data_IF_429520058695
#
_entry.id   IF_429520058695
#
_cell.length_a   1.000
_cell.length_b   1.000
_cell.length_c   1.000
_cell.angle_alpha   90.00
_cell.angle_beta   90.00
_cell.angle_gamma   90.00
#
_symmetry.space_group_name_H-M   'P 1'
#
loop_
_entity.id
_entity.type
_entity.pdbx_description
1 polymer ?
#
# COMPACT_ATOMS: atom_id res chain seq x y z
N UNK A 1 -9.44 -34.79 27.96
CA UNK A 1 -10.28 -33.44 27.12
C UNK A 1 -9.70 -32.44 26.11
N UNK A 2 -10.38 -32.74 25.38
CA UNK A 2 -9.71 -31.88 24.07
C UNK A 2 -9.04 -30.63 24.15
N UNK A 3 -8.00 -30.44 24.47
CA UNK A 3 -7.84 -29.38 24.84
C UNK A 3 -7.60 -27.57 23.73
N UNK A 4 -9.24 -27.28 24.16
CA UNK A 4 -8.94 -25.88 23.76
C UNK A 4 -7.69 -24.68 24.74
N UNK A 5 -6.75 -24.26 23.83
CA UNK A 5 -6.16 -23.15 24.17
C UNK A 5 -6.59 -21.60 24.17
N UNK A 6 -6.51 -21.14 25.42
CA UNK A 6 -7.39 -19.80 25.67
C UNK A 6 -5.97 -18.82 25.42
N UNK A 7 -6.26 -17.93 24.62
CA UNK A 7 -5.26 -16.78 24.29
C UNK A 7 -5.85 -15.37 24.47
N UNK A 8 -5.29 -14.38 24.96
CA UNK A 8 -5.84 -13.11 25.74
C UNK A 8 -4.54 -11.86 26.04
N UNK A 9 -5.43 -10.90 26.64
CA UNK A 9 -4.04 -10.00 27.30
C UNK A 9 -3.65 -9.82 28.29
N UNK A 10 -2.38 -9.95 28.67
CA UNK A 10 -2.23 -9.77 30.12
C UNK A 10 -0.73 -9.05 30.32
N UNK A 11 -0.95 -8.05 31.09
CA UNK A 11 -0.31 -6.93 31.11
C UNK A 11 0.30 -6.09 30.01
N UNK A 12 -0.72 -5.83 28.45
CA UNK A 12 -0.36 -5.30 27.67
C UNK A 12 0.37 -6.70 26.47
N UNK A 13 0.51 -7.50 27.00
CA UNK A 13 1.35 -8.69 26.45
C UNK A 13 -0.02 -9.39 25.83
N UNK A 14 -0.08 -9.76 24.58
CA UNK A 14 -0.84 -11.13 23.84
C UNK A 14 -0.49 -12.62 24.25
N UNK A 15 -0.70 -13.38 25.18
CA UNK A 15 -0.50 -14.58 25.51
C UNK A 15 -1.31 -15.80 24.83
N UNK A 16 -0.51 -16.46 24.07
CA UNK A 16 -0.73 -17.73 23.38
C UNK A 16 -1.75 -18.85 23.66
N UNK A 17 -1.27 -19.21 25.09
CA UNK A 17 -1.40 -20.16 25.99
C UNK A 17 -1.69 -19.55 27.29
N UNK A 18 -2.74 -20.75 28.01
CA UNK A 18 -2.93 -20.92 29.35
C UNK A 18 -1.54 -21.01 30.25
N UNK A 19 -0.47 -22.05 29.73
CA UNK A 19 0.52 -22.04 30.19
C UNK A 19 1.38 -21.02 30.41
N UNK A 20 1.27 -20.03 29.25
CA UNK A 20 2.03 -18.72 29.52
C UNK A 20 1.42 -18.09 30.38
N UNK A 21 0.18 -17.97 30.65
CA UNK A 21 -0.37 -16.68 31.57
C UNK A 21 0.04 -17.77 32.80
N UNK A 22 0.12 -18.62 32.82
CA UNK A 22 0.27 -19.19 34.80
C UNK A 22 1.73 -19.04 34.95
N UNK A 23 2.42 -18.85 33.50
CA UNK A 23 3.76 -18.85 33.97
C UNK A 23 4.45 -17.13 34.11
N UNK A 24 3.76 -16.31 33.06
CA UNK A 24 3.93 -15.11 33.56
C UNK A 24 2.98 -14.72 35.16
N UNK A 25 2.12 -15.15 35.98
CA UNK A 25 1.63 -15.05 36.83
C UNK A 25 3.01 -15.58 37.69
N UNK A 26 3.40 -16.44 37.88
CA UNK A 26 4.64 -17.04 38.53
C UNK A 26 5.82 -15.96 38.51
N UNK A 27 5.69 -15.40 37.60
CA UNK A 27 6.74 -14.46 37.21
C UNK A 27 6.73 -13.17 38.30
N UNK A 28 5.48 -12.67 37.65
CA UNK A 28 4.55 -11.74 38.41
C UNK A 28 5.19 -11.70 40.24
N UNK A 29 4.58 -12.83 40.77
CA UNK A 29 4.41 -13.36 42.15
C UNK A 29 5.92 -13.23 42.70
N UNK A 30 6.84 -13.80 41.83
CA UNK A 30 8.29 -14.10 42.42
C UNK A 30 9.28 -12.07 41.77
N UNK A 31 8.47 -11.67 41.69
CA UNK A 31 9.02 -10.11 41.12
C UNK A 31 10.14 -9.94 40.32
N UNK A 32 9.97 -11.55 39.22
CA UNK A 32 10.65 -11.24 38.26
C UNK A 32 10.10 -10.86 37.12
N UNK A 33 11.35 -9.93 36.55
CA UNK A 33 11.05 -9.01 35.24
C UNK A 33 11.22 -9.67 33.91
N UNK A 34 10.57 -9.68 33.08
CA UNK A 34 9.83 -10.57 31.90
C UNK A 34 9.67 -9.82 30.99
N UNK A 35 10.10 -10.28 29.59
CA UNK A 35 9.75 -9.67 28.52
C UNK A 35 8.95 -10.87 27.77
N UNK A 36 8.20 -10.60 26.35
CA UNK A 36 7.24 -11.79 25.94
C UNK A 36 7.57 -11.78 24.60
N UNK A 37 7.92 -12.68 23.78
CA UNK A 37 8.26 -12.78 22.52
C UNK A 37 9.15 -11.57 21.62
N UNK A 38 10.13 -10.99 22.08
CA UNK A 38 10.70 -10.02 22.46
C UNK A 38 11.50 -9.67 20.86
N UNK A 39 12.16 -10.93 20.05
CA UNK A 39 12.48 -10.96 18.54
C UNK A 39 12.38 -12.08 18.36
N UNK A 40 12.21 -11.92 16.67
CA UNK A 40 12.40 -13.78 16.11
C UNK A 40 14.05 -13.40 15.42
N UNK A 41 14.66 -14.32 16.10
CA UNK A 41 15.91 -15.12 15.62
C UNK A 41 16.08 -16.02 14.24
N UNK A 42 17.23 -15.77 13.77
CA UNK A 42 17.43 -16.61 12.18
C UNK A 42 18.40 -18.13 12.55
N UNK A 43 17.71 -19.09 12.66
CA UNK A 43 19.10 -19.98 13.00
C UNK A 43 19.94 -20.19 11.89
N UNK A 44 21.09 -21.25 12.21
CA UNK A 44 22.11 -21.33 11.59
C UNK A 44 21.56 -22.44 10.23
N UNK A 45 21.36 -23.63 10.96
CA UNK A 45 20.12 -24.73 10.25
C UNK A 45 19.10 -23.96 9.07
N UNK A 46 18.67 -22.86 9.34
CA UNK A 46 17.76 -22.42 8.59
C UNK A 46 16.34 -22.05 8.95
N UNK A 47 15.83 -21.32 8.84
CA UNK A 47 14.57 -21.16 9.46
C UNK A 47 14.61 -20.10 10.68
N UNK A 48 13.35 -19.92 11.58
CA UNK A 48 14.05 -18.32 12.94
C UNK A 48 13.27 -19.44 13.46
N UNK A 49 13.37 -18.74 15.53
CA UNK A 49 12.84 -19.54 16.57
C UNK A 49 12.74 -18.19 17.64
N UNK A 50 11.41 -18.06 17.68
CA UNK A 50 11.09 -16.80 18.81
C UNK A 50 10.68 -17.28 20.51
N UNK A 51 11.68 -17.20 21.36
CA UNK A 51 11.42 -17.84 22.50
C UNK A 51 10.33 -17.20 22.98
N UNK A 52 9.64 -17.96 24.20
CA UNK A 52 8.57 -17.40 24.72
C UNK A 52 8.75 -16.28 25.43
N UNK A 53 9.38 -16.13 26.55
CA UNK A 53 9.81 -14.99 27.44
C UNK A 53 11.76 -15.20 27.63
N UNK A 54 11.74 -13.53 27.82
CA UNK A 54 13.11 -13.48 28.13
C UNK A 54 13.22 -12.57 29.18
N UNK A 55 13.72 -13.36 30.30
CA UNK A 55 14.24 -12.81 31.57
C UNK A 55 15.64 -11.90 31.81
N UNK A 56 14.95 -11.16 32.97
CA UNK A 56 15.89 -9.66 33.15
C UNK A 56 17.49 -10.55 33.64
N UNK A 57 17.79 -11.77 33.40
CA UNK A 57 18.95 -12.22 33.50
C UNK A 57 19.98 -12.58 32.41
N UNK A 58 18.65 -12.18 31.09
CA UNK A 58 19.04 -12.74 29.96
C UNK A 58 19.09 -14.22 29.32
N UNK A 59 18.39 -15.14 30.20
CA UNK A 59 18.04 -16.22 30.06
C UNK A 59 16.19 -15.98 29.09
N UNK A 60 16.63 -17.13 28.69
CA UNK A 60 14.98 -17.65 27.41
C UNK A 60 14.22 -18.87 28.19
N UNK A 61 12.87 -18.39 28.13
CA UNK A 61 12.11 -19.28 28.16
C UNK A 61 11.26 -19.76 27.70
N UNK A 62 10.97 -21.21 27.05
CA UNK A 62 10.13 -21.56 26.16
C UNK A 62 9.15 -22.41 26.85
N UNK A 63 7.41 -22.10 26.96
CA UNK A 63 6.68 -22.76 27.66
C UNK A 63 5.67 -23.59 26.59
N UNK A 64 5.84 -25.14 27.37
CA UNK A 64 4.93 -26.27 26.38
C UNK A 64 4.42 -26.91 27.00
N UNK A 65 2.95 -27.23 26.61
CA UNK A 65 2.47 -28.03 27.29
C UNK A 65 3.23 -29.73 26.68
N UNK A 66 2.80 -29.86 25.20
CA UNK A 66 3.46 -30.91 24.80
C UNK A 66 4.81 -30.81 24.09
N UNK A 67 5.97 -31.88 24.51
CA UNK A 67 7.29 -31.52 23.60
C UNK A 67 8.01 -32.71 23.48
N UNK A 68 7.90 -32.13 21.68
CA UNK A 68 8.41 -33.27 21.03
C UNK A 68 10.68 -33.26 20.90
N UNK A 69 10.53 -34.01 21.80
CA UNK A 69 12.07 -33.73 21.82
C UNK A 69 12.47 -34.46 20.29
N UNK A 70 12.28 -34.96 19.30
CA UNK A 70 12.89 -35.36 17.98
C UNK A 70 12.75 -33.83 16.48
N UNK A 71 12.18 -32.69 17.22
CA UNK A 71 12.14 -31.91 16.46
C UNK A 71 11.86 -30.53 17.18
N UNK A 72 12.03 -30.23 18.56
CA UNK A 72 11.84 -28.67 19.68
C UNK A 72 12.82 -28.68 19.98
N UNK A 73 13.61 -29.98 20.30
CA UNK A 73 14.37 -29.90 20.75
C UNK A 73 16.11 -29.52 20.01
N UNK A 74 16.14 -30.27 19.34
CA UNK A 74 17.07 -29.80 17.93
C UNK A 74 17.52 -28.38 17.58
N UNK A 75 16.03 -27.58 17.38
CA UNK A 75 15.95 -26.34 17.34
C UNK A 75 16.42 -25.31 18.27
N UNK A 76 15.77 -25.59 19.60
CA UNK A 76 16.20 -24.86 20.95
C UNK A 76 17.83 -25.19 20.90
N UNK A 77 18.10 -25.97 20.98
CA UNK A 77 19.75 -26.39 21.06
C UNK A 77 20.44 -25.64 19.74
N UNK A 78 19.96 -25.79 18.67
CA UNK A 78 20.62 -24.77 17.84
C UNK A 78 20.42 -23.34 17.69
N UNK A 79 19.59 -22.73 18.84
CA UNK A 79 19.41 -21.20 18.91
C UNK A 79 20.11 -21.48 20.13
N UNK A 80 20.42 -21.76 21.15
CA UNK A 80 21.39 -21.79 22.13
C UNK A 80 22.72 -21.56 22.04
N UNK A 81 22.99 -22.79 21.12
CA UNK A 81 24.29 -22.26 19.94
C UNK A 81 24.83 -21.26 19.19
N UNK A 82 24.15 -21.19 18.38
CA UNK A 82 24.21 -20.04 17.54
C UNK A 82 24.12 -18.55 18.24
N UNK A 83 23.77 -18.27 18.98
CA UNK A 83 23.38 -17.24 19.95
C UNK A 83 24.41 -17.41 21.34
N UNK A 84 24.78 -18.19 21.80
CA UNK A 84 25.66 -18.42 22.90
C UNK A 84 24.72 -18.39 24.49
N UNK A 85 23.21 -18.65 24.28
CA UNK A 85 22.17 -18.38 25.31
C UNK A 85 21.71 -20.00 25.85
N UNK A 86 21.20 -19.43 27.14
CA UNK A 86 20.01 -20.71 27.56
C UNK A 86 19.06 -20.63 27.37
N UNK A 87 18.24 -21.61 27.00
CA UNK A 87 16.87 -21.44 26.84
C UNK A 87 15.92 -23.02 28.14
N UNK A 88 15.50 -22.59 28.88
CA UNK A 88 14.87 -23.37 30.06
C UNK A 88 13.54 -23.26 29.25
N UNK A 89 13.26 -24.89 29.15
CA UNK A 89 11.92 -25.60 28.76
C UNK A 89 11.33 -25.87 30.11
N UNK A 90 9.85 -25.07 30.13
CA UNK A 90 9.32 -25.22 31.03
C UNK A 90 7.28 -25.96 30.24
N UNK A 91 7.62 -27.33 31.15
CA UNK A 91 6.24 -28.14 30.83
C UNK A 91 5.25 -28.13 31.69
N UNK A 92 4.08 -28.35 31.81
CA UNK A 92 3.13 -28.15 32.25
C UNK A 92 3.22 -29.05 34.10
N UNK A 93 4.16 -30.23 33.69
CA UNK A 93 4.98 -30.77 35.53
C UNK A 93 5.66 -29.74 36.04
N UNK A 94 6.32 -29.12 35.41
CA UNK A 94 7.53 -28.07 36.01
C UNK A 94 6.15 -26.50 36.46
N UNK A 95 5.87 -26.45 35.56
CA UNK A 95 4.47 -25.31 36.26
C UNK A 95 4.34 -25.39 37.47
N UNK A 96 3.42 -26.83 37.70
CA UNK A 96 2.67 -27.39 38.82
C UNK A 96 3.47 -27.39 39.85
N UNK A 97 5.11 -27.78 39.66
CA UNK A 97 5.86 -27.44 40.80
C UNK A 97 6.16 -26.17 40.94
N UNK A 98 6.56 -25.62 40.31
CA UNK A 98 6.67 -23.96 40.56
C UNK A 98 5.74 -23.75 40.95
N UNK A 99 4.36 -23.18 40.87
CA UNK A 99 3.39 -23.20 41.24
C UNK A 99 2.78 -23.38 42.68
N UNK A 100 3.25 -25.43 43.17
CA UNK A 100 2.94 -25.83 44.50
C UNK A 100 3.71 -24.77 45.59
N UNK A 101 5.10 -24.28 45.03
CA UNK A 101 5.75 -23.38 46.14
C UNK A 101 5.23 -22.03 46.48
N UNK A 102 4.59 -21.54 45.60
CA UNK A 102 3.25 -20.36 46.25
C UNK A 102 1.89 -20.36 47.01
N UNK A 103 1.72 -19.56 46.83
CA UNK A 103 -0.04 -19.19 47.72
C UNK A 103 -0.79 -19.73 46.64
N UNK A 104 -0.28 -19.42 45.30
CA UNK A 104 -1.49 -19.80 44.15
C UNK A 104 -2.12 -20.88 44.02
N UNK A 105 -2.97 -21.08 43.49
CA UNK A 105 -3.52 -22.81 43.10
C UNK A 105 -4.09 -22.76 41.55
N UNK A 106 -2.98 -23.55 40.80
CA UNK A 106 -3.08 -23.25 39.72
C UNK A 106 -4.21 -23.85 38.96
N UNK A 107 -5.31 -24.62 39.76
CA UNK A 107 -6.25 -24.92 38.78
C UNK A 107 -7.15 -23.62 38.40
N UNK A 108 -6.83 -22.92 39.82
CA UNK A 108 -7.30 -21.18 39.79
C UNK A 108 -7.00 -20.45 38.36
N UNK A 109 -5.49 -20.69 38.99
CA UNK A 109 -5.05 -19.15 37.48
C UNK A 109 -5.62 -19.87 36.19
N UNK A 110 -5.70 -21.36 36.11
CA UNK A 110 -6.02 -21.87 34.75
C UNK A 110 -8.07 -21.23 34.89
N UNK A 111 -8.76 -21.09 35.65
CA UNK A 111 -10.19 -20.79 35.06
C UNK A 111 -10.37 -18.83 35.25
N UNK A 112 -9.20 -18.43 36.13
CA UNK A 112 -9.06 -17.10 36.12
C UNK A 112 -8.71 -17.09 34.42
N UNK A 113 -7.39 -17.10 33.71
CA UNK A 113 -7.00 -17.36 32.46
C UNK A 113 -8.33 -17.74 31.57
N UNK A 114 -8.99 -18.34 31.86
CA UNK A 114 -10.08 -18.58 31.21
C UNK A 114 -11.93 -17.67 30.89
N UNK A 115 -11.44 -16.69 32.32
CA UNK A 115 -12.33 -15.85 32.37
C UNK A 115 -11.76 -13.98 31.77
N UNK A 116 -10.35 -13.84 31.48
CA UNK A 116 -9.99 -12.63 30.84
C UNK A 116 -9.72 -13.37 29.53
N UNK A 117 -9.05 -14.10 29.28
CA UNK A 117 -9.08 -14.50 27.84
C UNK A 117 -10.32 -14.36 26.65
N UNK A 118 -10.07 -13.50 26.08
CA UNK A 118 -11.22 -13.44 25.30
C UNK A 118 -11.43 -14.23 23.66
N UNK A 119 -10.22 -14.68 23.83
CA UNK A 119 -10.56 -15.57 22.20
C UNK A 119 -10.19 -16.66 22.72
N UNK A 120 -10.83 -17.93 22.46
CA UNK A 120 -10.73 -19.77 22.22
C UNK A 120 -9.93 -19.84 20.93
N UNK A 121 -8.85 -20.41 20.70
CA UNK A 121 -7.57 -20.45 19.69
C UNK A 121 -6.86 -19.28 19.21
N UNK A 122 -5.52 -19.82 18.91
CA UNK A 122 -4.65 -18.28 19.02
C UNK A 122 -5.10 -17.52 17.49
N UNK A 123 -5.05 -16.24 17.70
CA UNK A 123 -5.33 -15.41 16.98
C UNK A 123 -4.24 -15.27 16.04
N UNK A 124 -3.97 -15.23 14.75
CA UNK A 124 -3.10 -15.53 13.99
C UNK A 124 -2.86 -14.08 12.95
N UNK A 125 -3.92 -13.00 12.73
CA UNK A 125 -3.61 -11.68 12.56
C UNK A 125 -2.94 -11.32 12.90
N UNK A 126 -2.41 -10.15 11.86
CA UNK A 126 -1.51 -8.97 12.56
C UNK A 126 0.04 -9.01 13.84
N UNK A 127 -0.20 -8.60 14.37
CA UNK A 127 1.10 -8.01 15.70
C UNK A 127 0.83 -9.67 16.46
N UNK A 128 -0.25 -10.06 16.39
CA UNK A 128 -0.44 -11.43 17.59
C UNK A 128 -0.06 -12.49 16.78
N UNK A 129 0.15 -12.70 15.49
CA UNK A 129 0.36 -13.91 14.85
C UNK A 129 1.99 -14.21 15.06
N UNK A 130 2.26 -15.15 15.67
CA UNK A 130 4.10 -15.82 16.05
C UNK A 130 4.92 -15.32 15.00
N UNK A 131 4.48 -15.55 13.62
CA UNK A 131 5.03 -15.47 12.76
C UNK A 131 5.43 -14.03 12.38
N UNK A 132 4.37 -12.87 12.69
CA UNK A 132 4.54 -11.38 12.35
C UNK A 132 5.93 -10.69 12.40
N UNK A 133 6.31 -10.16 11.14
CA UNK A 133 7.44 -9.84 10.93
C UNK A 133 8.63 -10.79 10.90
N UNK A 134 8.71 -11.85 10.60
CA UNK A 134 9.59 -13.10 9.68
C UNK A 134 9.50 -12.81 8.39
N UNK A 135 10.61 -12.62 7.93
CA UNK A 135 11.22 -12.65 6.94
C UNK A 135 11.04 -14.38 5.59
N UNK A 136 9.75 -14.32 5.02
CA UNK A 136 10.37 -15.40 4.07
C UNK A 136 10.76 -15.56 2.86
N UNK A 137 11.97 -16.32 3.02
CA UNK A 137 12.72 -16.77 1.83
C UNK A 137 12.43 -16.68 0.63
N UNK A 138 12.67 -16.27 -0.31
CA UNK A 138 12.40 -16.50 -2.20
C UNK A 138 12.11 -18.01 -1.84
N UNK A 139 13.17 -18.94 -1.56
CA UNK A 139 12.85 -20.78 -1.96
C UNK A 139 11.81 -20.96 -1.06
N UNK A 140 11.07 -20.43 -0.36
CA UNK A 140 10.12 -20.57 0.54
C UNK A 140 8.88 -20.34 -0.16
N UNK A 141 8.56 -18.74 -0.39
CA UNK A 141 8.08 -18.26 -1.09
C UNK A 141 7.17 -18.72 -2.49
N UNK A 142 8.33 -19.19 -3.39
CA UNK A 142 8.23 -20.12 -4.33
C UNK A 142 7.58 -21.91 -4.13
N UNK A 143 7.71 -22.40 -3.21
CA UNK A 143 7.26 -23.68 -2.77
C UNK A 143 5.93 -23.60 -2.25
N UNK A 144 5.31 -22.52 -1.84
CA UNK A 144 4.12 -21.70 -1.00
C UNK A 144 3.61 -21.44 -2.30
N UNK A 145 3.99 -20.63 -3.29
CA UNK A 145 3.54 -20.49 -4.89
C UNK A 145 2.99 -21.42 -5.07
N UNK A 146 3.98 -22.57 -5.27
CA UNK A 146 3.93 -23.95 -6.07
C UNK A 146 2.61 -24.62 -5.53
N UNK A 147 2.55 -25.01 -4.12
CA UNK A 147 1.80 -25.60 -3.04
C UNK A 147 0.14 -24.83 -3.35
N UNK A 148 0.03 -23.89 -3.23
CA UNK A 148 -1.19 -22.86 -3.62
C UNK A 148 -1.45 -23.18 -5.30
N UNK A 149 -0.78 -23.14 -6.11
CA UNK A 149 -1.19 -23.10 -7.63
C UNK A 149 -1.77 -24.93 -7.75
N UNK A 150 -1.44 -25.74 -7.22
CA UNK A 150 -1.52 -27.16 -7.25
C UNK A 150 -2.99 -27.63 -6.76
N UNK A 151 -3.45 -26.83 -5.32
CA UNK A 151 -4.61 -26.70 -4.92
C UNK A 151 -5.88 -26.49 -5.63
N UNK A 152 -5.25 -25.01 -5.84
CA UNK A 152 -6.41 -24.31 -6.93
C UNK A 152 -6.66 -25.29 -8.59
N UNK A 153 -5.87 -26.24 -8.48
CA UNK A 153 -6.18 -27.24 -9.85
C UNK A 153 -7.07 -28.29 -9.12
N UNK A 154 -7.28 -28.33 -8.02
CA UNK A 154 -8.66 -29.29 -7.51
C UNK A 154 -9.48 -28.70 -7.89
N UNK A 155 -10.95 -29.13 -8.54
CA UNK A 155 -11.95 -28.66 -8.92
C UNK A 155 -12.78 -28.57 -7.87
N UNK A 156 -12.58 -29.34 -6.37
CA UNK A 156 -13.40 -29.17 -4.87
C UNK A 156 -12.67 -27.84 -3.85
N UNK A 157 -11.42 -27.96 -4.20
CA UNK A 157 -11.03 -27.04 -3.33
C UNK A 157 -11.35 -25.85 -3.81
N UNK A 158 -11.20 -25.78 -4.66
CA UNK A 158 -11.41 -24.30 -5.89
C UNK A 158 -12.87 -23.54 -5.94
N UNK A 159 -13.82 -25.02 -5.72
CA UNK A 159 -15.38 -24.51 -5.33
C UNK A 159 -15.59 -23.99 -3.92
N UNK A 160 -14.92 -24.71 -2.87
CA UNK A 160 -15.16 -23.94 -1.56
C UNK A 160 -14.23 -22.60 -1.30
N UNK A 161 -12.91 -22.91 -1.92
CA UNK A 161 -12.45 -21.31 -2.01
C UNK A 161 -13.13 -20.05 -2.16
N UNK A 162 -13.95 -20.45 -3.88
CA UNK A 162 -14.57 -19.27 -4.67
C UNK A 162 -16.27 -19.03 -3.52
N UNK A 163 -16.63 -19.89 -3.01
CA UNK A 163 -17.88 -19.84 -2.16
C UNK A 163 -17.31 -19.10 -0.62
N UNK A 164 -16.47 -19.25 -0.21
CA UNK A 164 -15.87 -18.86 0.66
C UNK A 164 -15.60 -17.56 0.65
N UNK A 165 -14.96 -17.13 -0.60
CA UNK A 165 -14.70 -15.72 -1.21
C UNK A 165 -15.83 -14.69 -0.90
N UNK A 166 -16.98 -15.46 -1.76
CA UNK A 166 -17.81 -14.88 -1.90
C UNK A 166 -19.12 -14.39 -1.08
N UNK A 167 -19.25 -15.65 0.04
CA UNK A 167 -19.44 -15.15 2.01
C UNK A 167 -18.43 -14.03 2.51
N UNK A 168 -17.27 -14.08 2.23
CA UNK A 168 -16.36 -13.15 2.84
C UNK A 168 -17.16 -11.87 2.89
N UNK A 169 -17.37 -11.28 4.46
CA UNK A 169 -18.04 -9.84 4.63
C UNK A 169 -17.40 -8.51 4.00
N UNK A 170 -16.30 -8.93 3.78
CA UNK A 170 -15.46 -7.86 3.10
C UNK A 170 -16.06 -7.77 1.22
N UNK A 171 -15.81 -8.97 0.89
CA UNK A 171 -16.77 -8.90 -0.56
C UNK A 171 -17.98 -8.46 -0.62
N UNK A 172 -18.91 -8.76 0.49
CA UNK A 172 -20.40 -8.44 0.59
C UNK A 172 -20.29 -6.88 0.78
N UNK A 173 -19.73 -6.32 1.62
CA UNK A 173 -19.11 -4.78 1.52
C UNK A 173 -18.94 -3.73 0.52
N UNK A 174 -18.46 -4.67 -0.08
CA UNK A 174 -17.77 -4.35 -1.60
C UNK A 174 -18.89 -3.98 -2.79
N UNK A 175 -19.53 -5.60 -2.48
CA UNK A 175 -20.55 -5.24 -3.60
C UNK A 175 -21.79 -4.37 -3.49
N UNK A 176 -22.17 -4.58 -1.75
CA UNK A 176 -23.03 -3.06 -1.72
C UNK A 176 -22.61 -1.86 -2.00
N UNK A 177 -21.41 -1.64 -1.66
CA UNK A 177 -20.92 -0.13 -2.17
C UNK A 177 -20.70 -0.05 -3.77
N UNK A 178 -20.81 -0.87 -4.07
CA UNK A 178 -20.74 -0.95 -5.87
C UNK A 178 -22.09 -0.83 -6.51
N UNK A 179 -23.22 -1.73 -5.64
CA UNK A 179 -24.51 -1.16 -5.86
C UNK A 179 -25.37 -0.09 -5.29
N UNK A 180 -24.48 0.81 -4.38
CA UNK A 180 -25.16 2.08 -3.71
C UNK A 180 -24.27 2.80 -4.83
N UNK A 181 -22.95 2.68 -5.34
CA UNK A 181 -22.65 3.70 -6.69
C UNK A 181 -23.84 3.35 -7.82
N UNK A 182 -23.96 2.62 -8.27
CA UNK A 182 -24.47 2.25 -9.75
C UNK A 182 -25.80 3.24 -9.49
N UNK A 183 -26.42 2.81 -8.10
CA UNK A 183 -27.86 3.21 -8.31
C UNK A 183 -27.59 4.95 -8.25
N UNK A 184 -26.33 5.90 -7.63
CA UNK A 184 -26.23 6.77 -8.12
C UNK A 184 -26.02 7.13 -9.42
N UNK A 185 -25.78 5.81 -10.15
CA UNK A 185 -25.38 6.55 -11.75
C UNK A 185 -26.45 6.28 -12.41
N UNK A 186 -27.58 6.03 -12.22
CA UNK A 186 -28.47 5.66 -13.08
C UNK A 186 -29.74 7.13 -13.20
N UNK A 187 -30.04 7.86 -12.12
CA UNK A 187 -30.39 9.28 -11.99
C UNK A 187 -29.83 10.43 -13.28
N UNK A 188 -30.62 10.68 -14.14
CA UNK A 188 -30.57 11.40 -14.92
C UNK A 188 -30.67 12.84 -14.66
N UNK A 189 -30.17 14.06 -14.82
CA UNK A 189 -29.77 15.35 -14.36
C UNK A 189 -29.92 16.04 -15.76
N UNK A 190 -30.80 17.33 -15.65
CA UNK A 190 -30.70 17.87 -16.82
C UNK A 190 -29.53 19.50 -16.31
N UNK A 191 -28.60 19.24 -17.31
CA UNK A 191 -27.57 20.33 -16.93
C UNK A 191 -27.31 21.78 -17.97
N UNK A 192 -27.31 22.88 -17.84
CA UNK A 192 -27.19 23.52 -18.69
C UNK A 192 -25.38 23.74 -19.59
N UNK A 193 -25.80 23.33 -21.11
CA UNK A 193 -24.40 23.87 -21.74
C UNK A 193 -23.47 24.67 -21.80
N UNK A 194 -22.65 24.79 -21.01
CA UNK A 194 -21.50 26.11 -20.96
C UNK A 194 -20.89 26.99 -22.46
N UNK A 195 -21.62 26.38 -23.27
CA UNK A 195 -21.36 26.84 -24.62
C UNK A 195 -22.13 27.27 -25.58
N UNK A 196 -23.12 26.90 -25.54
CA UNK A 196 -24.60 26.96 -26.39
C UNK A 196 -26.02 27.62 -25.54
N UNK A 197 -26.15 27.59 -24.24
CA UNK A 197 -27.10 27.55 -23.24
C UNK A 197 -27.77 26.52 -23.07
N UNK A 198 -28.08 25.50 -23.98
CA UNK A 198 -28.98 24.91 -24.08
C UNK A 198 -29.19 23.45 -23.00
N UNK A 199 -30.25 23.29 -22.29
CA UNK A 199 -30.54 22.55 -21.38
C UNK A 199 -30.35 21.46 -21.91
N UNK A 200 -29.90 19.97 -21.39
CA UNK A 200 -29.35 19.03 -21.95
C UNK A 200 -29.22 17.76 -20.83
N UNK A 201 -30.14 16.47 -21.16
CA UNK A 201 -30.57 15.30 -19.79
C UNK A 201 -29.32 14.53 -20.04
N UNK A 202 -28.17 14.01 -19.13
CA UNK A 202 -27.27 13.65 -18.98
C UNK A 202 -27.02 12.93 -17.45
N UNK A 203 -26.36 11.15 -17.37
CA UNK A 203 -26.66 10.85 -16.21
C UNK A 203 -25.46 11.49 -15.33
N UNK A 204 -25.98 11.35 -14.09
CA UNK A 204 -24.98 12.10 -12.91
C UNK A 204 -23.54 11.73 -12.84
N UNK A 205 -23.02 11.84 -12.76
CA UNK A 205 -21.23 12.17 -12.87
C UNK A 205 -20.61 13.22 -11.22
N UNK A 206 -20.36 12.46 -10.47
CA UNK A 206 -20.10 13.49 -9.38
C UNK A 206 -18.77 13.79 -9.99
N UNK A 207 -18.00 13.63 -10.10
CA UNK A 207 -16.40 13.61 -9.82
C UNK A 207 -15.96 14.40 -11.44
N UNK A 208 -16.73 14.33 -12.57
CA UNK A 208 -16.66 14.61 -13.58
C UNK A 208 -18.02 14.89 -14.33
N UNK A 209 -19.25 16.09 -14.14
CA UNK A 209 -19.72 16.57 -14.69
C UNK A 209 -19.73 16.73 -16.23
N UNK A 210 -20.54 16.33 -16.88
CA UNK A 210 -20.29 16.65 -18.60
C UNK A 210 -21.17 18.11 -18.42
N UNK A 211 -20.40 18.76 -18.92
CA UNK A 211 -20.37 20.39 -19.65
C UNK A 211 -21.31 21.06 -20.80
N UNK A 212 -20.65 20.11 -21.75
CA UNK A 212 -21.21 19.78 -22.98
C UNK A 212 -22.23 19.47 -23.75
N UNK A 213 -23.51 19.60 -23.93
CA UNK A 213 -24.58 19.04 -24.92
C UNK A 213 -23.72 18.17 -26.20
N UNK A 214 -22.79 18.57 -26.33
CA UNK A 214 -22.19 17.45 -27.77
C UNK A 214 -20.87 18.12 -27.85
N UNK A 215 -20.23 16.67 -28.49
CA UNK A 215 -18.71 17.20 -29.19
C UNK A 215 -18.59 18.58 -29.53
N UNK A 216 -19.55 18.75 -30.87
CA UNK A 216 -19.44 20.42 -31.12
C UNK A 216 -19.15 21.11 -30.43
N UNK A 217 -19.99 21.26 -29.56
CA UNK A 217 -20.28 22.80 -28.40
C UNK A 217 -18.94 22.77 -27.78
N UNK A 218 -18.27 21.16 -26.77
CA UNK A 218 -17.07 21.33 -26.45
C UNK A 218 -15.78 21.91 -27.04
N UNK A 219 -15.75 21.19 -28.22
CA UNK A 219 -14.99 21.88 -29.57
C UNK A 219 -14.88 23.09 -29.64
N UNK A 220 -15.71 23.80 -29.96
CA UNK A 220 -15.76 25.37 -30.57
C UNK A 220 -15.43 25.80 -28.96
N UNK A 221 -15.75 25.81 -27.64
CA UNK A 221 -15.78 26.21 -26.57
C UNK A 221 -14.36 26.00 -26.28
N UNK A 222 -13.58 24.88 -26.29
CA UNK A 222 -12.01 24.99 -26.96
C UNK A 222 -11.10 25.55 -27.91
N UNK A 223 -11.67 25.76 -29.17
CA UNK A 223 -11.41 26.45 -30.24
C UNK A 223 -11.75 28.02 -29.92
N UNK A 224 -13.01 28.63 -29.52
CA UNK A 224 -13.19 29.74 -29.28
C UNK A 224 -12.00 30.35 -28.25
N UNK A 225 -11.68 30.19 -27.87
CA UNK A 225 -10.09 30.34 -26.81
C UNK A 225 -8.98 31.64 -27.55
N UNK A 226 -9.25 30.78 -29.16
CA UNK A 226 -8.13 31.61 -29.62
C UNK A 226 -9.05 32.52 -30.78
N UNK A 227 -8.97 33.79 -30.74
CA UNK A 227 -9.77 34.53 -31.18
C UNK A 227 -8.74 35.40 -32.15
N UNK A 228 -8.93 36.14 -33.23
CA UNK A 228 -7.57 36.05 -34.02
C UNK A 228 -6.76 37.26 -33.37
N UNK A 229 -7.26 38.46 -32.53
CA UNK A 229 -6.28 38.83 -31.56
C UNK A 229 -5.29 38.34 -30.48
N UNK A 230 -5.85 37.05 -30.34
CA UNK A 230 -5.02 36.20 -29.19
C UNK A 230 -3.84 35.40 -30.06
N UNK A 231 -4.25 35.22 -31.26
CA UNK A 231 -2.94 34.69 -31.92
C UNK A 231 -1.83 35.47 -32.12
N UNK A 232 -2.19 36.76 -32.57
CA UNK A 232 -1.18 37.89 -32.75
C UNK A 232 -0.21 37.85 -31.73
N UNK A 233 -1.21 38.27 -29.95
CA UNK A 233 -0.35 38.35 -29.10
C UNK A 233 0.24 37.22 -28.84
N UNK A 234 0.73 35.77 -28.77
CA UNK A 234 1.02 34.59 -28.51
C UNK A 234 2.23 34.67 -29.93
N UNK A 235 2.14 35.32 -30.85
CA UNK A 235 3.35 35.59 -31.44
C UNK A 235 4.18 36.47 -31.29
N UNK A 236 4.09 37.60 -30.51
CA UNK A 236 4.77 38.60 -30.10
C UNK A 236 5.37 38.16 -28.78
N UNK A 237 4.55 37.04 -27.61
CA UNK A 237 5.21 36.39 -27.09
C UNK A 237 6.31 35.69 -27.31
N UNK A 238 6.06 34.73 -28.57
CA UNK A 238 7.45 33.94 -29.04
C UNK A 238 8.54 34.61 -29.38
N UNK A 239 8.17 35.84 -30.45
CA UNK A 239 9.53 36.61 -30.53
C UNK A 239 9.85 36.83 -29.41
N UNK A 240 9.27 37.65 -28.44
CA UNK A 240 10.33 37.85 -27.10
C UNK A 240 10.81 36.79 -26.52
N UNK A 241 10.58 35.96 -26.12
CA UNK A 241 10.62 34.40 -26.23
C UNK A 241 12.51 34.06 -26.61
N UNK A 242 11.89 34.34 -27.92
CA UNK A 242 13.23 33.54 -29.12
C UNK A 242 14.45 34.68 -28.89
N UNK A 243 14.55 35.84 -28.27
CA UNK A 243 15.33 37.20 -28.40
C UNK A 243 15.80 36.76 -26.77
N UNK A 244 15.06 36.43 -26.02
CA UNK A 244 15.84 36.13 -24.44
C UNK A 244 16.36 34.45 -24.43
N UNK A 245 15.79 33.86 -25.27
CA UNK A 245 16.22 31.94 -25.26
C UNK A 245 17.56 32.34 -26.50
N UNK A 246 17.96 32.38 -26.96
CA UNK A 246 18.20 32.28 -29.02
C UNK A 246 19.63 31.11 -28.63
N UNK A 247 20.31 31.15 -27.79
CA UNK A 247 21.37 30.43 -27.81
C UNK A 247 21.14 28.76 -27.35
N UNK A 248 19.82 28.58 -26.79
CA UNK A 248 19.17 27.32 -25.80
C UNK A 248 18.50 26.70 -27.17
N UNK A 249 17.62 27.56 -27.87
CA UNK A 249 16.80 27.40 -28.95
C UNK A 249 17.65 26.72 -29.70
N UNK A 250 18.81 27.27 -30.42
CA UNK A 250 19.67 27.16 -31.47
C UNK A 250 20.38 25.68 -31.27
N UNK A 251 20.88 25.94 -29.95
CA UNK A 251 21.39 24.73 -29.39
C UNK A 251 20.55 22.89 -29.23
N UNK A 252 19.12 23.44 -29.11
CA UNK A 252 18.24 22.63 -28.77
C UNK A 252 18.16 21.22 -29.65
N UNK A 253 18.00 20.25 -29.06
CA UNK A 253 18.25 18.59 -29.98
C UNK A 253 16.93 18.54 -29.69
N UNK A 254 15.95 17.94 -30.65
CA UNK A 254 15.10 17.53 -31.16
C UNK A 254 14.35 16.57 -30.09
N UNK A 255 15.03 16.16 -28.98
CA UNK A 255 14.72 14.62 -28.29
C UNK A 255 14.48 15.58 -26.67
N UNK A 256 14.60 17.35 -26.57
CA UNK A 256 15.04 18.01 -25.61
C UNK A 256 14.17 19.54 -25.69
N UNK A 257 12.69 19.07 -26.92
CA UNK A 257 12.25 20.67 -27.14
C UNK A 257 11.81 21.00 -25.98
N UNK A 258 10.91 20.35 -25.63
CA UNK A 258 9.94 20.39 -24.11
C UNK A 258 10.70 21.06 -22.86
N UNK A 259 11.84 21.03 -22.57
CA UNK A 259 12.85 20.93 -21.47
C UNK A 259 12.86 22.68 -21.61
N UNK A 260 13.32 23.01 -22.96
CA UNK A 260 13.42 24.44 -23.87
C UNK A 260 12.42 25.19 -23.84
N UNK A 261 10.86 25.00 -24.24
CA UNK A 261 9.77 25.67 -24.95
C UNK A 261 9.54 25.80 -23.52
N UNK A 262 9.35 24.61 -22.85
CA UNK A 262 8.48 25.17 -21.14
C UNK A 262 8.14 25.79 -20.58
N UNK A 263 9.20 27.16 -20.49
CA UNK A 263 8.24 27.94 -19.92
C UNK A 263 7.64 29.31 -20.89
N UNK A 264 7.69 29.16 -22.25
CA UNK A 264 7.05 29.40 -23.18
C UNK A 264 5.54 29.06 -22.85
N UNK A 265 5.15 27.80 -22.66
CA UNK A 265 4.29 26.96 -22.62
C UNK A 265 3.69 27.40 -21.59
N UNK A 266 4.20 27.57 -19.95
CA UNK A 266 3.44 27.86 -18.94
C UNK A 266 2.95 29.32 -18.96
N UNK A 267 3.31 30.07 -20.03
CA UNK A 267 3.51 31.31 -19.47
C UNK A 267 1.74 31.49 -20.52
N UNK A 268 1.57 30.92 -21.91
CA UNK A 268 1.08 30.53 -22.49
C UNK A 268 -0.27 30.10 -21.57
N UNK A 269 -0.22 29.03 -20.95
CA UNK A 269 -1.05 28.60 -19.89
C UNK A 269 -1.72 29.19 -18.88
N UNK A 270 -1.03 30.29 -18.64
CA UNK A 270 -1.04 31.27 -17.09
C UNK A 270 -1.90 32.64 -18.33
N UNK A 271 -1.60 33.35 -19.11
CA UNK A 271 -2.36 34.20 -19.65
C UNK A 271 -3.67 33.73 -20.41
N UNK A 272 -3.49 32.73 -21.17
CA UNK A 272 -4.94 32.08 -22.10
C UNK A 272 -5.08 31.47 -21.64
N UNK A 273 -4.56 30.21 -20.94
CA UNK A 273 -5.74 29.04 -20.06
C UNK A 273 -5.72 27.70 -21.06
N UNK A 274 -4.49 28.35 -22.42
CA UNK A 274 -4.39 27.26 -23.33
C UNK A 274 -3.41 26.19 -22.82
N UNK A 275 -3.80 25.07 -22.68
CA UNK A 275 -3.00 23.71 -22.02
C UNK A 275 -2.58 22.94 -23.74
N UNK A 276 -3.24 22.76 -24.45
CA UNK A 276 -3.06 21.50 -25.49
C UNK A 276 -2.07 22.19 -26.66
N UNK A 277 -0.96 21.77 -26.97
CA UNK A 277 0.00 22.14 -28.01
C UNK A 277 -0.66 22.44 -29.13
N UNK A 278 -1.34 21.97 -29.63
CA UNK A 278 -1.52 21.88 -31.17
C UNK A 278 -2.41 23.11 -31.05
N UNK A 279 -3.42 23.35 -30.21
CA UNK A 279 -4.03 24.62 -30.15
C UNK A 279 -3.06 25.75 -29.85
N UNK A 280 -1.54 25.92 -29.04
CA UNK A 280 -0.86 26.95 -29.36
C UNK A 280 -0.13 26.74 -30.77
N UNK A 281 -0.09 25.63 -31.20
CA UNK A 281 0.70 25.48 -32.68
C UNK A 281 0.04 26.34 -33.89
N UNK A 282 -1.39 26.09 -33.93
CA UNK A 282 -2.04 26.83 -34.26
C UNK A 282 -2.23 28.35 -34.42
N UNK A 283 -2.35 29.05 -33.25
CA UNK A 283 -1.95 30.54 -32.82
C UNK A 283 -0.53 30.45 -33.57
N UNK A 284 0.29 30.42 -33.16
CA UNK A 284 1.48 30.49 -34.24
C UNK A 284 1.79 30.21 -35.91
N UNK A 285 1.49 29.16 -35.88
CA UNK A 285 1.91 28.59 -37.35
C UNK A 285 0.69 29.00 -38.57
N UNK A 286 -0.93 28.82 -37.93
CA UNK A 286 -1.97 29.20 -38.29
C UNK A 286 -2.50 27.71 -38.63
N UNK A 287 -1.53 26.81 -38.47
CA UNK A 287 -1.93 25.34 -38.71
C UNK A 287 -1.48 24.05 -37.41
N UNK A 288 -2.47 23.29 -36.91
CA UNK A 288 -2.11 22.33 -36.35
C UNK A 288 -0.88 21.21 -36.69
N UNK A 289 0.21 21.51 -35.74
CA UNK A 289 1.65 20.51 -36.22
C UNK A 289 2.50 19.63 -35.13
N UNK A 290 3.26 19.03 -34.75
CA UNK A 290 3.84 18.67 -33.85
C UNK A 290 4.94 19.62 -33.33
N UNK A 291 5.78 19.02 -32.32
CA UNK A 291 6.58 20.13 -31.53
C UNK A 291 8.09 20.29 -32.40
N UNK A 292 8.19 19.32 -33.47
CA UNK A 292 9.72 19.96 -33.79
C UNK A 292 9.25 21.27 -34.81
N UNK A 293 7.54 21.01 -35.57
CA UNK A 293 7.79 22.20 -37.03
C UNK A 293 7.50 23.11 -35.98
N UNK A 294 7.04 23.11 -34.51
CA UNK A 294 7.11 24.44 -33.75
C UNK A 294 9.05 25.24 -33.07
N UNK A 295 9.56 23.82 -32.86
CA UNK A 295 11.39 24.54 -32.97
C UNK A 295 11.90 25.06 -34.08
N UNK A 296 11.64 24.59 -35.24
CA UNK A 296 11.74 25.04 -36.38
C UNK A 296 11.03 26.39 -36.63
N UNK A 297 9.53 26.80 -36.24
CA UNK A 297 9.66 28.30 -35.88
C UNK A 297 10.49 28.84 -34.82
N UNK A 298 10.68 28.46 -34.09
CA UNK A 298 11.55 29.45 -33.04
C UNK A 298 12.89 29.42 -33.92
N UNK A 299 13.51 28.43 -34.27
CA UNK A 299 14.88 28.77 -35.00
C UNK A 299 14.33 29.64 -35.96
N UNK A 300 13.81 29.84 -36.91
CA UNK A 300 13.75 30.89 -38.03
C UNK A 300 13.60 32.54 -37.27
N UNK A 301 12.28 32.18 -36.23
CA UNK A 301 12.65 33.51 -35.03
C UNK A 301 13.96 33.96 -35.03
N UNK A 302 14.23 33.08 -33.89
CA UNK A 302 15.84 33.56 -34.00
C UNK A 302 17.01 34.09 -34.78
N UNK A 303 16.72 32.98 -35.70
CA UNK A 303 17.92 33.79 -37.51
C UNK A 303 17.36 35.19 -37.64
N UNK A 304 15.79 35.72 -37.83
CA UNK A 304 15.58 36.33 -38.30
C UNK A 304 16.12 37.41 -37.40
N UNK A 305 16.12 37.49 -35.76
CA UNK A 305 16.23 38.33 -34.86
C UNK A 305 17.87 38.43 -34.77
N UNK A 306 18.48 37.23 -34.98
CA UNK A 306 20.33 38.16 -34.95
C UNK A 306 20.60 38.51 -36.05
N UNK A 307 20.24 37.88 -37.38
CA UNK A 307 20.38 38.27 -38.73
C UNK A 307 19.54 40.09 -39.18
N UNK A 308 19.05 40.19 -37.87
CA UNK A 308 18.91 42.17 -38.01
C UNK A 308 19.48 42.75 -37.16
N UNK A 309 20.64 42.27 -36.23
CA UNK A 309 21.44 42.65 -35.54
C UNK A 309 22.73 42.80 -36.07
N UNK A 310 22.82 42.32 -37.60
CA UNK A 310 24.27 42.07 -37.71
C UNK A 310 24.32 42.89 -39.22
N UNK A 311 23.84 43.77 -39.46
CA UNK A 311 24.07 44.80 -40.68
C UNK A 311 23.77 46.19 -40.38
#
# INVERSE_FOLDING_TARGET
MNGRTYCGHYRGHYLKSTLEYIYARYLDYKEIHWEYEVKIFDLSTGGSYKPDFMLSDGSYVEVKGGFNYQTDLPRIKCFEKDYGVTVKIIQEKDLRQLIASTPMVYEHLKQEWKQIAKGLGMDTSGKNNSRYGAKVSNITRAKISAKAKSRMKDSEYKSKWLEGRKNSAKVQKQNERLKAYNLLRQYQVFVTCHHCGKEFEVLFRKNKPQKYCSYSCSNTAQFSKISGDKSFLIQELALDFAKNNAQSILSCKVNKIISVLKPFYDQIEKEFGIKDERTVSKALLGYQTNRKEILFYFHSLVENVLGTTGK
#
